data_IF_492208464040
#
_entry.id   IF_492208464040
#
_cell.length_a   1.000
_cell.length_b   1.000
_cell.length_c   1.000
_cell.angle_alpha   90.00
_cell.angle_beta   90.00
_cell.angle_gamma   90.00
#
_symmetry.space_group_name_H-M   'P 1'
#
loop_
_entity.id
_entity.type
_entity.pdbx_description
1 polymer ?
#
# COMPACT_ATOMS: atom_id res chain seq x y z
N UNK A 1 -16.25 -21.14 -6.92
CA UNK A 1 -15.19 -21.69 -6.42
C UNK A 1 -15.57 -22.19 -4.72
N UNK A 2 -14.36 -22.96 -4.79
CA UNK A 2 -14.21 -23.95 -3.84
C UNK A 2 -14.15 -23.67 -2.35
N UNK A 3 -14.11 -24.28 -1.46
CA UNK A 3 -14.47 -23.62 0.37
C UNK A 3 -13.23 -23.25 0.59
N UNK A 4 -11.78 -24.43 0.06
CA UNK A 4 -10.77 -23.06 0.38
C UNK A 4 -10.24 -21.91 0.16
N UNK A 5 -10.70 -21.48 -1.01
CA UNK A 5 -10.65 -20.35 -2.03
C UNK A 5 -12.18 -19.08 -1.05
N UNK A 6 -13.01 -19.95 -0.82
CA UNK A 6 -13.80 -18.96 0.19
C UNK A 6 -13.24 -18.47 1.49
N UNK A 7 -12.67 -19.50 2.36
CA UNK A 7 -12.32 -19.25 3.96
C UNK A 7 -11.19 -18.84 2.87
N UNK A 8 -10.10 -18.82 2.38
CA UNK A 8 -8.90 -17.67 1.99
C UNK A 8 -10.17 -16.18 1.62
N UNK A 9 -10.59 -15.81 0.92
CA UNK A 9 -10.95 -14.59 0.82
C UNK A 9 -11.60 -14.04 2.02
N UNK A 10 -12.03 -14.88 3.28
CA UNK A 10 -12.65 -14.67 4.25
C UNK A 10 -11.88 -14.01 5.30
N UNK A 11 -10.29 -14.65 5.43
CA UNK A 11 -9.14 -14.47 6.25
C UNK A 11 -8.51 -13.63 5.61
N UNK A 12 -8.45 -13.37 3.92
CA UNK A 12 -7.62 -12.05 3.34
C UNK A 12 -8.06 -10.65 3.69
N UNK A 13 -9.62 -10.83 3.73
CA UNK A 13 -10.71 -9.70 3.85
C UNK A 13 -10.97 -9.02 5.42
N UNK A 14 -11.14 -10.16 6.37
CA UNK A 14 -10.84 -9.91 7.86
C UNK A 14 -10.14 -9.06 8.19
N UNK A 15 -8.57 -8.81 7.89
CA UNK A 15 -7.88 -7.70 8.24
C UNK A 15 -7.96 -6.66 8.17
N UNK A 16 -7.99 -6.19 6.64
CA UNK A 16 -8.32 -4.83 6.23
C UNK A 16 -9.57 -4.44 6.92
N UNK A 17 -10.50 -5.29 6.80
CA UNK A 17 -11.66 -5.19 7.73
C UNK A 17 -11.56 -3.89 9.20
N UNK A 18 -10.82 -5.38 9.99
CA UNK A 18 -10.38 -5.01 11.51
C UNK A 18 -9.28 -3.17 11.46
N UNK A 19 -8.78 -2.90 10.63
CA UNK A 19 -8.12 -2.36 10.44
C UNK A 19 -9.05 -0.88 10.11
N UNK A 20 -9.77 -0.55 8.95
CA UNK A 20 -10.79 0.25 8.67
C UNK A 20 -11.62 0.79 10.16
N UNK A 21 -12.24 -0.28 11.05
CA UNK A 21 -12.97 -0.43 12.10
C UNK A 21 -12.66 -0.01 13.47
N UNK A 22 -11.19 -0.17 13.80
CA UNK A 22 -9.94 -0.27 14.80
C UNK A 22 -9.32 1.23 14.42
N UNK A 23 -9.07 1.63 13.69
CA UNK A 23 -8.07 2.34 13.18
C UNK A 23 -8.76 3.59 12.23
N UNK A 24 -9.62 3.61 11.90
CA UNK A 24 -10.27 4.24 11.10
C UNK A 24 -9.35 4.67 9.40
N UNK A 25 -8.96 3.93 9.20
CA UNK A 25 -7.90 3.84 8.49
C UNK A 25 -8.83 3.98 6.34
N UNK A 26 -8.34 4.93 6.14
CA UNK A 26 -9.29 4.27 4.29
C UNK A 26 -8.84 3.50 3.52
N UNK A 27 -9.16 2.30 3.69
CA UNK A 27 -8.77 0.84 2.84
C UNK A 27 -10.36 1.00 1.70
N UNK A 28 -9.60 0.51 0.57
CA UNK A 28 -11.04 0.40 -0.74
C UNK A 28 -10.84 -1.29 -0.46
N UNK A 29 -12.06 -1.61 -1.21
CA UNK A 29 -12.82 -2.84 -1.16
C UNK A 29 -11.70 -3.92 -2.21
N UNK A 30 -11.12 -4.84 -1.30
CA UNK A 30 -10.37 -5.92 -2.06
C UNK A 30 -9.17 -5.39 -1.35
N UNK A 31 -8.58 -4.76 -0.75
CA UNK A 31 -7.22 -4.60 -0.62
C UNK A 31 -6.63 -5.74 0.18
N UNK A 32 -5.85 -5.76 0.28
CA UNK A 32 -4.62 -7.02 0.79
C UNK A 32 -3.70 -6.26 0.98
N UNK A 33 -3.61 -6.58 2.81
CA UNK A 33 -2.48 -6.16 4.11
C UNK A 33 -1.78 -7.52 4.19
N UNK A 34 -0.74 -7.64 4.00
CA UNK A 34 0.02 -8.85 4.66
C UNK A 34 0.15 -8.37 6.19
N UNK A 35 -0.08 -9.38 6.78
CA UNK A 35 0.13 -9.23 9.00
C UNK A 35 1.40 -8.46 9.04
N UNK A 36 2.72 -9.44 8.52
CA UNK A 36 3.27 -8.53 8.91
C UNK A 36 3.99 -7.26 8.12
N UNK A 37 2.82 -6.75 7.16
CA UNK A 37 3.18 -4.93 6.98
C UNK A 37 2.77 -3.90 8.09
N UNK A 38 3.38 -2.68 8.46
CA UNK A 38 3.63 -2.03 8.85
C UNK A 38 2.63 -0.69 8.67
N UNK A 39 1.38 -0.77 9.08
CA UNK A 39 0.71 0.65 8.42
C UNK A 39 0.46 1.82 10.08
N UNK A 40 0.58 2.56 9.77
CA UNK A 40 0.60 3.91 11.15
C UNK A 40 -0.59 3.59 11.83
N UNK A 41 -0.53 2.57 12.94
CA UNK A 41 -1.27 2.50 13.61
C UNK A 41 -1.17 3.42 14.85
N UNK A 42 -0.25 4.09 15.32
CA UNK A 42 0.21 4.79 16.37
C UNK A 42 -0.02 6.23 16.73
N UNK A 43 -0.16 6.56 15.37
CA UNK A 43 0.15 8.35 15.39
C UNK A 43 -0.60 8.93 14.39
N UNK A 44 -1.08 8.31 13.62
CA UNK A 44 -1.68 8.71 11.90
C UNK A 44 -2.31 7.80 11.23
N UNK A 45 -3.49 6.84 12.28
CA UNK A 45 -3.83 5.98 11.25
C UNK A 45 -5.29 6.43 10.54
N UNK A 46 -5.34 7.53 10.54
CA UNK A 46 -6.14 7.98 9.70
C UNK A 46 -6.04 8.65 8.22
N UNK A 47 -4.80 9.04 8.57
CA UNK A 47 -4.13 9.12 7.45
C UNK A 47 -3.66 8.19 6.68
N UNK A 48 -4.01 6.89 6.43
CA UNK A 48 -3.42 6.13 5.30
C UNK A 48 -4.75 5.75 4.74
N UNK A 49 -4.58 6.06 3.40
CA UNK A 49 -5.12 5.85 2.48
C UNK A 49 -4.60 4.89 1.28
N UNK A 50 -5.31 4.04 1.54
CA UNK A 50 -5.25 2.78 0.14
C UNK A 50 -6.32 2.58 -0.56
N UNK A 51 -6.15 2.49 -2.19
CA UNK A 51 -7.04 2.08 -2.84
C UNK A 51 -8.06 0.87 -3.03
N UNK A 52 -8.59 0.60 -4.01
CA UNK A 52 -9.49 -0.79 -4.47
C UNK A 52 -8.27 -1.57 -4.56
N UNK A 53 -8.44 -3.24 -4.10
CA UNK A 53 -7.35 -3.74 -4.84
C UNK A 53 -6.15 -3.87 -4.84
N UNK A 54 -5.39 -3.14 -4.25
CA UNK A 54 -3.83 -2.47 -3.40
C UNK A 54 -3.41 -3.76 -2.81
N UNK A 55 -2.46 -4.26 -3.27
CA UNK A 55 -1.83 -5.29 -2.34
C UNK A 55 -0.56 -4.69 -1.49
N UNK A 56 -0.75 -5.39 0.20
CA UNK A 56 0.62 -4.28 0.94
C UNK A 56 1.34 -5.49 1.15
N UNK A 57 2.06 -5.62 0.51
CA UNK A 57 3.48 -7.53 1.06
C UNK A 57 3.92 -7.14 2.36
N UNK A 58 4.64 -8.32 3.00
CA UNK A 58 5.10 -8.25 4.21
C UNK A 58 6.53 -7.36 4.40
N UNK A 59 6.60 -7.10 5.25
CA UNK A 59 7.48 -6.23 5.86
C UNK A 59 6.97 -4.90 5.18
N UNK A 60 6.72 -4.39 4.39
CA UNK A 60 6.22 -3.31 3.76
C UNK A 60 5.95 -1.91 4.95
N UNK A 61 6.47 -0.93 4.79
CA UNK A 61 5.84 0.56 5.40
C UNK A 61 5.33 1.77 4.97
N UNK A 62 3.73 1.89 5.33
CA UNK A 62 3.35 2.74 4.78
C UNK A 62 3.09 3.76 6.50
N UNK A 63 3.35 4.73 5.83
CA UNK A 63 3.57 5.94 7.21
C UNK A 63 2.92 7.06 6.69
N UNK A 64 2.24 7.64 7.76
CA UNK A 64 1.27 8.77 7.86
C UNK A 64 2.16 9.87 8.55
N UNK A 65 3.00 9.35 9.31
CA UNK A 65 4.07 10.68 9.99
C UNK A 65 5.19 10.67 10.48
N UNK A 66 5.86 11.53 10.50
CA UNK A 66 7.25 12.12 10.20
C UNK A 66 7.73 12.85 11.93
N UNK A 67 8.37 11.77 12.32
CA UNK A 67 8.79 11.90 14.00
C UNK A 67 10.07 13.25 13.82
N UNK A 68 10.91 13.33 12.83
CA UNK A 68 11.74 14.52 13.00
C UNK A 68 11.58 15.40 12.61
N UNK A 69 10.36 15.88 12.00
CA UNK A 69 9.72 17.05 11.37
C UNK A 69 8.67 17.85 12.02
N UNK A 70 7.87 16.62 13.22
CA UNK A 70 6.56 16.60 13.91
C UNK A 70 5.42 16.84 12.81
N UNK A 71 5.69 16.24 11.94
CA UNK A 71 4.01 16.30 10.77
C UNK A 71 3.51 15.12 11.48
N UNK A 72 2.38 14.98 10.56
CA UNK A 72 1.13 14.00 10.52
C UNK A 72 0.68 14.60 9.15
N UNK A 73 0.69 13.81 8.15
CA UNK A 73 0.80 14.23 6.73
C UNK A 73 -0.21 13.05 6.49
N UNK A 74 -1.47 13.19 5.71
CA UNK A 74 -2.01 11.78 5.02
C UNK A 74 -1.10 11.23 3.63
N UNK A 75 -1.07 10.28 3.57
CA UNK A 75 -0.04 9.42 2.27
C UNK A 75 -1.91 8.28 2.24
N UNK A 76 -1.34 8.44 0.29
CA UNK A 76 -2.54 8.29 -0.62
C UNK A 76 -1.71 6.75 -1.63
N UNK A 77 -2.25 5.61 -1.70
CA UNK A 77 -1.68 4.80 -2.36
C UNK A 77 -3.51 4.22 -3.33
N UNK A 78 -3.34 4.87 -4.48
CA UNK A 78 -4.05 4.25 -5.71
C UNK A 78 -4.85 2.84 -5.19
N UNK A 79 -5.46 2.64 -6.26
CA UNK A 79 -5.74 1.36 -6.84
C UNK A 79 -5.26 0.51 -7.51
N UNK A 80 -5.36 -1.14 -7.36
CA UNK A 80 -4.67 -1.97 -8.30
C UNK A 80 -3.18 -1.90 -8.19
N UNK A 81 -2.85 -1.38 -7.15
CA UNK A 81 -1.34 -1.06 -6.60
C UNK A 81 -0.75 -2.24 -6.02
N UNK A 82 0.81 -2.71 -6.01
CA UNK A 82 1.39 -4.00 -5.81
C UNK A 82 2.57 -3.23 -4.68
N UNK A 83 2.47 -2.71 -3.34
CA UNK A 83 3.88 -2.19 -2.48
C UNK A 83 4.90 -3.61 -1.87
N UNK A 84 5.61 -3.44 -2.73
CA UNK A 84 6.55 -4.77 -2.38
C UNK A 84 7.11 -5.20 -1.52
N UNK A 85 7.70 -6.21 -1.03
CA UNK A 85 8.14 -6.74 0.06
C UNK A 85 9.07 -6.02 0.62
N UNK A 86 8.79 -5.18 1.99
CA UNK A 86 9.89 -4.26 2.52
C UNK A 86 10.19 -2.85 2.26
N UNK A 87 9.14 -2.74 1.02
CA UNK A 87 9.54 -1.16 0.54
C UNK A 87 8.59 -0.40 1.64
N UNK A 88 9.05 0.86 1.67
CA UNK A 88 8.78 2.02 2.50
C UNK A 88 8.15 3.19 2.03
N UNK A 89 7.07 3.91 2.00
CA UNK A 89 6.33 4.61 1.42
C UNK A 89 6.43 6.04 2.67
N UNK A 90 7.04 6.56 2.48
CA UNK A 90 7.54 7.96 3.17
C UNK A 90 5.95 8.64 3.36
N UNK A 91 6.09 9.46 4.66
CA UNK A 91 5.23 10.25 4.68
C UNK A 91 4.29 11.51 3.89
N UNK A 92 3.47 11.39 3.19
CA UNK A 92 2.45 12.32 2.65
C UNK A 92 2.79 12.01 0.90
N UNK A 93 3.66 10.93 0.78
CA UNK A 93 3.50 10.22 -0.38
C UNK A 93 2.35 9.95 -1.47
N UNK A 94 1.93 10.72 -2.47
CA UNK A 94 0.89 10.23 -3.50
C UNK A 94 1.45 9.30 -4.87
N UNK A 95 1.16 7.76 -4.30
CA UNK A 95 1.23 6.64 -5.34
C UNK A 95 -0.38 6.93 -6.01
N UNK A 96 0.00 6.53 -7.34
CA UNK A 96 -1.42 7.00 -8.55
C UNK A 96 -1.78 5.21 -8.37
N UNK A 97 -2.38 4.92 -10.03
CA UNK A 97 -3.33 3.79 -9.97
C UNK A 97 -2.15 2.98 -10.04
N UNK A 98 -2.33 1.59 -10.48
CA UNK A 98 -1.73 0.46 -11.37
C UNK A 98 -0.36 0.72 -11.14
N UNK A 99 0.14 0.92 -9.93
CA UNK A 99 1.74 0.98 -9.92
C UNK A 99 2.26 0.20 -9.29
N UNK A 100 3.22 -0.17 -8.89
CA UNK A 100 4.52 -1.19 -8.54
C UNK A 100 5.46 -0.62 -8.08
N UNK A 101 5.50 -0.82 -6.96
CA UNK A 101 6.94 -0.28 -6.29
C UNK A 101 7.41 -1.60 -5.75
N UNK A 102 9.24 -1.52 -6.41
CA UNK A 102 9.54 -2.83 -6.18
C UNK A 102 9.97 -3.22 -4.28
N UNK A 103 10.89 -4.12 -4.18
CA UNK A 103 10.74 -4.89 -2.84
C UNK A 103 12.32 -3.91 -2.27
N UNK A 104 12.06 -2.90 -1.04
CA UNK A 104 13.32 -3.23 -0.21
C UNK A 104 13.41 -1.53 -1.14
N UNK A 105 12.27 -0.54 -2.19
CA UNK A 105 12.43 0.28 -2.42
C UNK A 105 12.07 1.36 -1.21
N UNK A 106 12.03 2.72 -1.20
CA UNK A 106 12.17 4.09 -0.08
C UNK A 106 11.61 4.43 -1.48
N UNK A 107 10.07 5.10 -1.07
CA UNK A 107 9.33 6.01 -2.02
C UNK A 107 9.31 7.05 -0.97
N UNK A 108 10.39 8.21 -1.36
CA UNK A 108 10.26 9.52 -0.98
C UNK A 108 9.42 10.88 -1.49
N UNK A 109 9.19 10.07 -2.95
CA UNK A 109 8.31 11.31 -3.65
C UNK A 109 7.00 10.85 -4.63
N UNK A 110 6.07 11.51 -4.83
CA UNK A 110 5.08 11.00 -5.95
C UNK A 110 5.44 10.18 -6.92
N UNK A 111 4.67 9.46 -7.32
CA UNK A 111 4.89 8.24 -8.00
C UNK A 111 3.39 8.43 -8.92
N UNK A 112 3.35 8.36 -10.58
CA UNK A 112 2.60 8.78 -11.35
C UNK A 112 2.17 7.20 -11.78
N UNK A 113 0.76 7.22 -11.84
CA UNK A 113 -0.50 5.95 -12.30
C UNK A 113 0.62 5.08 -13.43
N UNK A 114 0.25 4.14 -13.26
CA UNK A 114 1.17 3.12 -14.56
C UNK A 114 2.98 3.00 -14.51
N UNK A 115 3.01 2.87 -13.15
CA UNK A 115 4.57 2.80 -13.26
C UNK A 115 5.24 1.64 -12.52
N UNK A 116 6.33 1.48 -12.35
CA UNK A 116 7.30 0.52 -11.63
C UNK A 116 8.22 1.64 -11.42
N UNK A 117 8.11 1.44 -9.66
CA UNK A 117 9.45 2.65 -9.22
C UNK A 117 10.21 1.29 -8.23
N UNK A 118 11.40 1.89 -8.12
CA UNK A 118 12.39 0.48 -7.56
C UNK A 118 13.58 1.69 -7.08
N UNK A 119 14.17 1.23 -5.94
CA UNK A 119 15.35 1.77 -5.61
C UNK A 119 15.27 2.28 -4.07
N UNK A 120 16.21 2.87 -4.08
CA UNK A 120 16.28 4.10 -2.60
C UNK A 120 17.38 5.36 -2.86
N UNK A 121 16.81 6.31 -3.28
CA UNK A 121 15.42 6.77 -3.36
C UNK A 121 14.89 6.06 -4.43
N UNK A 122 13.67 5.44 -4.33
CA UNK A 122 12.79 5.13 -5.45
C UNK A 122 12.73 6.25 -6.97
N UNK A 123 13.20 5.20 -8.04
CA UNK A 123 12.71 5.90 -9.13
C UNK A 123 12.00 5.45 -9.84
N UNK A 124 10.71 5.60 -11.11
CA UNK A 124 10.45 5.14 -11.97
C UNK A 124 11.13 4.69 -12.93
N UNK A 125 11.34 3.16 -13.28
CA UNK A 125 12.12 2.83 -14.48
C UNK A 125 11.43 2.20 -15.46
N UNK A 126 10.04 2.40 -15.51
CA UNK A 126 9.14 1.68 -16.32
C UNK A 126 7.89 2.41 -16.14
N UNK A 127 7.11 3.11 -17.74
CA UNK A 127 5.59 3.89 -17.83
C UNK A 127 5.09 2.57 -18.14
N UNK A 128 3.57 2.92 -18.38
CA UNK A 128 2.69 2.87 -19.37
C UNK A 128 2.34 0.83 -19.27
N UNK A 129 2.82 0.53 -17.90
CA UNK A 129 2.46 -0.73 -17.45
C UNK A 129 0.77 -0.73 -17.11
N UNK A 130 -0.10 -1.95 -16.88
CA UNK A 130 -0.95 -2.50 -16.03
C UNK A 130 -1.02 -3.70 -14.98
N UNK A 131 -1.85 -3.28 -14.45
CA UNK A 131 -2.21 -4.17 -13.14
C UNK A 131 -3.12 -4.56 -12.73
N UNK A 132 -3.50 -5.95 -12.81
CA UNK A 132 -4.58 -6.74 -12.24
C UNK A 132 -4.50 -7.87 -11.21
N UNK A 133 -5.07 -7.56 -9.94
CA UNK A 133 -4.94 -8.59 -9.05
C UNK A 133 -3.39 -9.19 -8.56
N UNK A 134 -2.81 -7.71 -8.65
CA UNK A 134 -1.53 -7.72 -8.13
C UNK A 134 -0.20 -8.46 -9.21
N UNK A 135 -0.89 -8.45 -10.63
CA UNK A 135 0.27 -8.79 -11.51
C UNK A 135 -0.22 -7.61 -12.31
N UNK A 136 1.49 -7.42 -13.36
CA UNK A 136 1.82 -6.91 -14.51
C UNK A 136 0.68 -8.07 -15.86
N UNK A 137 -0.18 -7.09 -16.22
CA UNK A 137 -0.59 -7.86 -17.53
C UNK A 137 -0.43 -7.47 -19.09
#
# INVERSE_FOLDING_TARGET
MSLRSKLWTIVTDAYPAFLRRRYKMDLGKGVRIAHKAHLDKSINPKGIHIGDRTWVLNGAFVMAHDHCRSLRTDTFIGRDCVIGVNAIIMPGVHIGDEVVIGSGAVVTKDIPSHSIAVGNPAKVIKTDIQVQNGKIV
#
